data_IF_753078987872
#
_entry.id   IF_753078987872
#
_cell.length_a   1.000
_cell.length_b   1.000
_cell.length_c   1.000
_cell.angle_alpha   90.00
_cell.angle_beta   90.00
_cell.angle_gamma   90.00
#
_symmetry.space_group_name_H-M   'P 1'
#
loop_
_entity.id
_entity.type
_entity.pdbx_description
1 polymer ?
#
# COMPACT_ATOMS: atom_id res chain seq x y z
N UNK A 1 10.28 15.36 -27.64
CA UNK A 1 9.34 16.03 -26.83
C UNK A 1 8.43 15.35 -25.83
N UNK A 2 8.88 14.86 -25.01
CA UNK A 2 7.95 13.70 -23.49
C UNK A 2 7.20 14.77 -23.24
N UNK A 3 5.70 14.69 -23.06
CA UNK A 3 4.68 15.41 -22.50
C UNK A 3 5.12 15.40 -20.77
N UNK A 4 5.61 16.30 -20.31
CA UNK A 4 5.65 16.71 -18.78
C UNK A 4 4.37 15.62 -18.01
N UNK A 5 3.17 15.38 -18.31
CA UNK A 5 1.85 14.98 -18.07
C UNK A 5 2.19 13.36 -18.08
N UNK A 6 2.14 12.63 -17.41
CA UNK A 6 1.90 11.50 -17.41
C UNK A 6 0.71 10.94 -16.30
N UNK A 7 -0.85 11.33 -16.83
CA UNK A 7 -2.01 11.07 -16.19
C UNK A 7 -1.46 9.89 -14.88
N UNK A 8 -1.36 9.25 -15.43
CA UNK A 8 -1.12 7.56 -14.83
C UNK A 8 -0.54 7.84 -13.25
N UNK A 9 0.33 8.84 -13.32
CA UNK A 9 1.19 9.16 -11.90
C UNK A 9 -0.38 9.46 -10.60
N UNK A 10 -1.58 9.81 -11.35
CA UNK A 10 -2.51 10.29 -10.60
C UNK A 10 -3.82 9.12 -10.06
N UNK A 11 -3.10 8.12 -10.84
CA UNK A 11 -3.89 6.96 -10.29
C UNK A 11 -3.35 5.66 -9.10
N UNK A 12 -4.13 5.57 -8.45
CA UNK A 12 -3.71 4.45 -7.47
C UNK A 12 -4.37 3.23 -7.96
N UNK A 13 -3.87 1.97 -8.13
CA UNK A 13 -4.37 0.66 -7.96
C UNK A 13 -4.10 -0.43 -7.32
N UNK A 14 -5.25 -1.03 -6.91
CA UNK A 14 -5.26 -2.32 -6.03
C UNK A 14 -5.15 -3.62 -7.18
N UNK A 15 -4.85 -4.86 -6.70
CA UNK A 15 -4.66 -6.08 -7.16
C UNK A 15 -5.19 -7.31 -5.81
N UNK A 16 -4.98 -8.25 -7.09
CA UNK A 16 -5.18 -9.48 -6.49
C UNK A 16 -4.52 -10.96 -5.67
N UNK A 17 -4.67 -11.42 -4.62
CA UNK A 17 -3.32 -12.04 -4.81
C UNK A 17 -1.55 -11.74 -3.88
N UNK A 18 -0.73 -12.32 -3.45
CA UNK A 18 -0.06 -11.81 -2.38
C UNK A 18 1.35 -11.71 -3.23
N UNK A 19 1.36 -11.94 -5.03
CA UNK A 19 2.52 -11.76 -5.50
C UNK A 19 1.74 -10.18 -6.58
N UNK A 20 3.12 -9.72 -7.47
CA UNK A 20 2.71 -8.52 -8.21
C UNK A 20 2.07 -9.46 -9.65
N UNK A 21 0.99 -8.62 -9.95
CA UNK A 21 0.27 -9.60 -11.47
C UNK A 21 1.26 -9.11 -12.58
N UNK A 22 1.10 -9.99 -13.42
CA UNK A 22 2.22 -9.26 -14.90
C UNK A 22 1.68 -7.83 -15.38
N UNK A 23 0.44 -7.70 -15.19
CA UNK A 23 -0.48 -6.43 -15.81
C UNK A 23 0.04 -5.19 -15.04
N UNK A 24 0.30 -5.54 -13.71
CA UNK A 24 0.52 -4.21 -12.81
C UNK A 24 1.81 -4.10 -12.98
N UNK A 25 2.34 -5.36 -13.41
CA UNK A 25 4.00 -4.77 -13.15
C UNK A 25 4.20 -4.21 -14.42
N UNK A 26 3.13 -4.37 -15.58
CA UNK A 26 3.48 -3.67 -17.40
C UNK A 26 2.93 -2.14 -16.92
N UNK A 27 2.24 -1.85 -16.16
CA UNK A 27 1.63 -0.45 -15.66
C UNK A 27 2.35 0.21 -15.09
N UNK A 28 3.36 -0.53 -14.10
CA UNK A 28 4.33 0.30 -13.03
C UNK A 28 5.78 0.52 -14.02
N UNK A 29 6.17 -0.48 -14.92
CA UNK A 29 7.26 0.23 -15.88
C UNK A 29 7.27 0.70 -16.70
N UNK A 30 5.74 1.08 -17.05
CA UNK A 30 5.47 2.51 -18.29
C UNK A 30 4.94 3.83 -16.97
N UNK A 31 5.02 3.86 -15.88
CA UNK A 31 4.59 4.78 -14.92
C UNK A 31 3.33 5.14 -15.67
N UNK A 32 1.99 4.28 -16.00
CA UNK A 32 0.92 4.33 -16.17
C UNK A 32 0.26 4.46 -15.03
N UNK A 33 0.77 4.03 -13.29
CA UNK A 33 0.46 3.85 -11.91
C UNK A 33 0.70 4.49 -10.96
N UNK A 34 0.77 6.04 -10.52
CA UNK A 34 1.83 6.61 -9.85
C UNK A 34 1.77 5.80 -8.46
N UNK A 35 0.74 4.63 -7.69
CA UNK A 35 0.88 4.53 -6.45
C UNK A 35 -0.34 2.75 -6.27
N UNK A 36 0.41 2.27 -5.62
CA UNK A 36 -0.40 0.90 -5.48
C UNK A 36 -1.20 0.71 -4.04
N UNK A 37 -2.33 0.53 -4.02
CA UNK A 37 -3.07 0.41 -2.64
C UNK A 37 -2.99 -1.22 -2.05
N UNK A 38 -2.66 -1.66 -0.91
CA UNK A 38 -2.91 -3.37 -0.32
C UNK A 38 -3.75 -3.26 0.15
N UNK A 39 -4.37 -4.26 0.40
CA UNK A 39 -4.95 -4.99 1.23
C UNK A 39 -5.07 -6.39 1.67
N UNK A 40 -5.80 -6.60 2.84
CA UNK A 40 -5.79 -7.98 3.77
C UNK A 40 -5.34 -9.36 2.54
N UNK A 41 -5.80 -9.77 1.82
CA UNK A 41 -5.56 -9.99 0.23
C UNK A 41 -4.29 -10.20 0.14
N UNK A 42 -3.48 -9.03 0.22
CA UNK A 42 -1.95 -9.10 -0.36
C UNK A 42 -1.26 -9.42 0.51
N UNK A 43 -1.82 -9.80 2.08
CA UNK A 43 -0.37 -9.99 3.00
C UNK A 43 -0.49 -11.42 3.64
N UNK A 44 0.24 -11.89 3.83
CA UNK A 44 0.20 -13.19 4.10
C UNK A 44 1.19 -13.45 5.63
N UNK A 45 2.24 -12.37 5.16
CA UNK A 45 3.68 -12.29 6.57
C UNK A 45 4.10 -11.14 6.59
N UNK A 46 4.65 -10.78 7.58
CA UNK A 46 6.00 -9.67 7.16
C UNK A 46 6.78 -9.51 6.24
N UNK A 47 7.76 -11.22 6.38
CA UNK A 47 8.76 -11.72 4.73
C UNK A 47 7.90 -11.45 3.57
N UNK A 48 6.60 -11.87 3.62
CA UNK A 48 6.20 -11.65 2.45
C UNK A 48 5.49 -10.29 2.03
N UNK A 49 5.47 -9.68 2.69
CA UNK A 49 5.22 -8.20 2.59
C UNK A 49 6.44 -7.58 2.54
N UNK A 50 7.58 -7.51 2.63
CA UNK A 50 8.48 -6.94 2.60
C UNK A 50 8.98 -7.46 1.04
N UNK A 51 9.04 -8.79 0.87
CA UNK A 51 9.44 -9.05 -0.61
C UNK A 51 8.43 -8.62 -1.25
N UNK A 52 7.02 -8.74 -1.54
CA UNK A 52 5.73 -7.74 -2.11
C UNK A 52 6.22 -6.24 -2.51
N UNK A 53 6.40 -5.65 -1.41
CA UNK A 53 6.83 -4.24 -1.51
C UNK A 53 8.32 -4.04 -2.45
N UNK A 54 9.37 -5.07 -2.16
CA UNK A 54 10.54 -5.16 -3.28
C UNK A 54 10.12 -5.50 -4.25
N UNK A 55 9.36 -6.45 -4.81
CA UNK A 55 8.99 -6.39 -6.06
C UNK A 55 8.10 -5.36 -6.74
N UNK A 56 7.28 -4.44 -6.25
CA UNK A 56 6.51 -3.46 -6.46
C UNK A 56 7.34 -2.22 -6.88
N UNK A 57 8.07 -1.80 -5.77
CA UNK A 57 9.44 -0.88 -6.28
C UNK A 57 10.05 -1.22 -7.51
N UNK A 58 10.57 -2.40 -7.49
CA UNK A 58 11.68 -3.09 -8.76
C UNK A 58 10.80 -2.74 -9.94
N UNK A 59 9.62 -3.19 -9.87
CA UNK A 59 8.54 -3.17 -11.27
C UNK A 59 8.59 -1.96 -12.12
N UNK A 60 8.75 -0.62 -10.99
CA UNK A 60 8.73 1.03 -11.46
C UNK A 60 9.95 1.21 -12.13
N UNK A 61 10.29 2.40 -12.97
CA UNK A 61 11.40 3.13 -12.88
C UNK A 61 12.13 3.50 -11.80
N UNK A 62 13.31 3.74 -11.69
CA UNK A 62 14.13 4.37 -10.00
C UNK A 62 13.98 5.77 -10.05
N UNK A 63 13.61 6.63 -11.17
CA UNK A 63 13.37 7.76 -11.18
C UNK A 63 11.73 8.12 -10.54
N UNK A 64 11.10 6.83 -11.00
CA UNK A 64 9.39 7.12 -10.63
C UNK A 64 8.92 6.00 -10.06
N UNK A 65 9.02 6.04 -8.03
CA UNK A 65 9.05 4.93 -7.79
C UNK A 65 7.21 5.50 -7.21
N UNK A 66 6.17 4.23 -6.87
CA UNK A 66 5.19 4.09 -6.54
C UNK A 66 5.51 4.99 -5.31
N UNK A 67 4.11 5.14 -5.07
CA UNK A 67 3.69 5.30 -3.56
C UNK A 67 2.93 4.05 -2.96
N UNK A 68 3.59 3.62 -2.01
CA UNK A 68 2.32 2.23 -1.42
C UNK A 68 1.48 2.71 -0.54
N UNK A 69 0.20 2.63 -0.57
CA UNK A 69 -0.36 2.85 0.42
C UNK A 69 -1.31 1.30 1.17
N UNK A 70 -1.88 1.78 2.48
CA UNK A 70 -2.72 0.73 2.94
C UNK A 70 -3.28 1.80 3.94
N UNK A 71 -4.95 0.69 4.19
CA UNK A 71 -5.59 1.61 5.22
C UNK A 71 -5.31 0.84 6.83
N UNK A 72 -4.38 1.66 7.46
CA UNK A 72 -3.94 1.02 9.03
C UNK A 72 -4.30 1.90 9.70
N UNK A 73 -5.66 2.22 10.08
CA UNK A 73 -6.20 2.88 11.00
C UNK A 73 -6.12 2.72 12.70
N UNK A 74 -6.67 1.18 12.37
CA UNK A 74 -6.97 0.67 14.19
C UNK A 74 -8.15 -0.28 13.86
N UNK A 75 -8.22 -0.68 15.11
CA UNK A 75 -9.45 -1.84 15.25
C UNK A 75 -9.98 -2.51 14.04
N UNK A 76 -11.12 -2.03 13.74
CA UNK A 76 -11.61 -2.62 12.77
C UNK A 76 -11.07 -2.64 10.99
N UNK A 77 -10.73 -1.30 11.00
CA UNK A 77 -9.72 -0.83 9.75
C UNK A 77 -8.40 -0.99 9.38
N UNK A 78 -8.08 -1.58 9.68
CA UNK A 78 -6.22 -2.21 9.85
C UNK A 78 -6.37 -3.87 8.52
N UNK A 79 -5.33 -3.75 8.50
CA UNK A 79 -4.92 -4.65 7.09
C UNK A 79 -3.87 -5.73 8.25
N UNK A 80 -3.08 -4.96 8.59
CA UNK A 80 -1.92 -5.72 9.28
C UNK A 80 -2.25 -5.81 10.67
N UNK A 81 -2.40 -7.12 11.00
CA UNK A 81 -2.52 -7.87 11.82
C UNK A 81 -1.83 -8.41 13.00
N UNK A 82 -2.17 -9.26 13.71
CA UNK A 82 -1.07 -10.38 13.94
C UNK A 82 -0.09 -11.16 13.05
N UNK A 83 1.23 -11.41 12.99
CA UNK A 83 2.18 -10.56 14.07
C UNK A 83 3.01 -9.07 14.20
N UNK A 84 2.28 -8.42 13.55
CA UNK A 84 2.21 -7.12 13.63
C UNK A 84 1.19 -6.60 14.99
N UNK A 85 2.01 -5.11 15.14
CA UNK A 85 1.42 -4.45 16.47
C UNK A 85 -0.03 -4.68 16.14
N UNK A 86 -1.03 -5.02 16.43
CA UNK A 86 -2.53 -4.36 16.60
C UNK A 86 -2.88 -3.38 17.24
N UNK A 87 -3.26 -2.55 16.43
CA UNK A 87 -3.65 -0.99 16.64
C UNK A 87 -5.53 -0.73 17.57
N UNK A 88 -5.29 -0.12 18.10
CA UNK A 88 -6.65 -0.06 19.11
C UNK A 88 -7.70 0.92 18.21
N UNK A 89 -8.74 0.69 18.22
CA UNK A 89 -9.90 1.39 17.45
C UNK A 89 -9.16 3.19 17.61
N UNK A 90 -9.49 3.98 16.76
CA UNK A 90 -9.42 5.12 17.04
C UNK A 90 -10.45 6.07 18.26
N UNK A 91 -11.76 5.66 18.03
CA UNK A 91 -12.52 5.95 18.93
C UNK A 91 -12.18 5.84 20.94
N UNK A 92 -11.01 4.79 20.69
CA UNK A 92 -10.38 4.08 22.60
C UNK A 92 -9.36 5.25 22.55
N UNK A 93 -8.92 5.45 21.85
CA UNK A 93 -7.92 7.08 22.01
C UNK A 93 -8.68 8.27 22.55
N UNK A 94 -9.54 8.41 21.61
CA UNK A 94 -10.28 9.50 22.18
C UNK A 94 -10.91 9.34 23.12
N UNK A 95 -11.54 8.56 23.59
CA UNK A 95 -11.83 7.72 25.20
C UNK A 95 -10.93 7.96 26.33
N UNK A 96 -9.75 7.94 26.18
CA UNK A 96 -8.24 7.64 26.72
C UNK A 96 -8.14 9.78 27.02
N UNK A 97 -7.89 10.16 26.16
CA UNK A 97 -7.75 11.79 26.08
C UNK A 97 -8.97 12.43 27.11
N UNK A 98 -10.42 11.66 26.50
CA UNK A 98 -11.47 12.44 27.78
C UNK A 98 -10.94 12.06 29.11
N UNK A 99 -10.69 11.05 29.71
CA UNK A 99 -10.06 10.92 30.82
C UNK A 99 -8.82 11.15 31.25
N UNK A 100 -7.92 11.45 30.88
CA UNK A 100 -6.34 11.99 31.00
C UNK A 100 -6.46 12.71 29.22
N UNK A 101 -6.51 13.90 29.56
CA UNK A 101 -6.08 14.87 28.74
C UNK A 101 -5.04 15.82 28.43
#
# INVERSE_FOLDING_TARGET
>A
MTSWWQPGQLLFAGFEGTRVPADLAALLAHGRVGGVVLFSRNIESPAQLRALVAELRAAAPDDLPPLLAIDQEGGRVQRLREPFTVLPAAAALGRLHDREP
#
